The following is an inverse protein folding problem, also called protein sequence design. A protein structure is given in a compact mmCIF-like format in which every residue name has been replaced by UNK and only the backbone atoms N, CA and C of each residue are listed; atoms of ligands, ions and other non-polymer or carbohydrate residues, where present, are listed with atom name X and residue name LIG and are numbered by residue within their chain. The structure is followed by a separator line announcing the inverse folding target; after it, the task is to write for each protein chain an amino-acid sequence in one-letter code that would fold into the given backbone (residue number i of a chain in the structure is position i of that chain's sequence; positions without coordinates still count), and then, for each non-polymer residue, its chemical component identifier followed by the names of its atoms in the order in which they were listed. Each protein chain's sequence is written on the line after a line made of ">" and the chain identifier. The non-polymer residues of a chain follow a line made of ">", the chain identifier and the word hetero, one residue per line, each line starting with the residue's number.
data_IF_980813725969
#
_entry.id   IF_980813725969
#
_cell.length_a   1.000
_cell.length_b   1.000
_cell.length_c   1.000
_cell.angle_alpha   90.00
_cell.angle_beta   90.00
_cell.angle_gamma   90.00
#
_symmetry.space_group_name_H-M   'P 1'
#
loop_
_entity.id
_entity.type
_entity.pdbx_description
1 polymer ?
#
# COMPACT_ATOMS: atom_id res chain seq x y z
N UNK A 1 -0.11 -13.22 -14.74
CA UNK A 1 -0.48 -12.67 -14.26
C UNK A 1 0.94 -12.30 -13.62
N UNK A 2 1.54 -10.93 -14.42
CA UNK A 2 2.68 -10.25 -14.01
C UNK A 2 3.24 -9.47 -12.80
N UNK A 3 3.86 -10.22 -11.91
CA UNK A 3 4.22 -9.41 -10.58
C UNK A 3 4.31 -8.07 -10.69
N UNK A 4 3.91 -7.48 -9.93
CA UNK A 4 3.46 -5.54 -9.59
C UNK A 4 5.31 -5.67 -9.60
N UNK A 5 5.45 -4.15 -10.50
CA UNK A 5 6.99 -3.59 -10.27
C UNK A 5 7.42 -3.28 -8.68
N UNK A 6 8.49 -3.04 -8.27
CA UNK A 6 8.43 -2.60 -7.39
C UNK A 6 8.35 -0.32 -6.54
N UNK A 7 8.13 -0.32 -8.34
CA UNK A 7 7.52 1.40 -8.33
C UNK A 7 5.82 0.97 -8.67
N UNK A 8 4.93 -0.29 -9.28
CA UNK A 8 4.10 -0.58 -8.63
C UNK A 8 3.41 -0.69 -7.09
N UNK A 9 4.29 -0.98 -6.20
CA UNK A 9 4.13 -1.61 -5.14
C UNK A 9 4.08 -0.08 -4.02
N UNK A 10 5.37 0.52 -4.52
CA UNK A 10 5.39 2.08 -4.43
C UNK A 10 4.31 3.17 -4.32
N UNK A 11 3.57 3.02 -5.39
CA UNK A 11 2.24 3.69 -5.74
C UNK A 11 1.07 3.49 -5.06
N UNK A 12 1.17 2.37 -4.69
CA UNK A 12 -0.34 1.85 -4.17
C UNK A 12 0.17 2.04 -2.57
N UNK A 13 1.46 2.03 -2.21
CA UNK A 13 1.57 2.93 -0.60
C UNK A 13 1.38 4.24 -0.53
N UNK A 14 1.81 4.85 -1.55
CA UNK A 14 1.71 6.45 -1.67
C UNK A 14 0.18 7.22 -1.75
N UNK A 15 -1.00 5.79 -2.51
CA UNK A 15 -1.82 6.05 -3.27
C UNK A 15 -2.62 6.05 -1.42
N UNK A 16 -2.51 4.84 -0.81
CA UNK A 16 -2.57 4.30 0.61
C UNK A 16 -2.78 5.38 1.70
N UNK A 17 -1.45 6.06 1.83
CA UNK A 17 -1.04 7.46 2.66
C UNK A 17 -1.86 8.41 2.61
N UNK A 18 -1.97 8.80 0.99
CA UNK A 18 -2.24 9.94 0.84
C UNK A 18 -4.37 9.59 1.44
N UNK A 19 -4.73 8.95 0.85
CA UNK A 19 -5.97 8.13 1.48
C UNK A 19 -6.18 8.70 3.03
N UNK A 20 -5.17 7.78 3.88
CA UNK A 20 -5.20 7.96 5.21
C UNK A 20 -4.70 9.72 5.72
N UNK A 21 -4.05 10.17 4.80
CA UNK A 21 -3.84 12.02 5.48
C UNK A 21 -5.46 12.48 5.34
N UNK A 22 -5.80 12.49 4.00
CA UNK A 22 -7.29 13.33 4.09
C UNK A 22 -8.42 12.58 4.57
N UNK A 23 -7.99 11.64 4.97
CA UNK A 23 -9.53 10.82 5.98
C UNK A 23 -9.04 11.45 7.37
N UNK A 24 -7.93 11.74 7.77
CA UNK A 24 -7.66 12.16 9.01
C UNK A 24 -7.91 13.88 9.15
N UNK A 25 -7.86 14.48 7.86
CA UNK A 25 -8.05 15.35 7.89
C UNK A 25 -9.62 15.95 7.60
N UNK A 26 -10.72 14.79 7.47
CA UNK A 26 -11.98 14.63 7.31
C UNK A 26 -12.13 14.56 6.20
N UNK A 27 -11.73 14.19 5.17
CA UNK A 27 -12.32 14.35 4.15
C UNK A 27 -12.34 13.13 3.11
N UNK A 28 -13.81 12.49 3.65
CA UNK A 28 -14.31 10.62 3.40
C UNK A 28 -14.00 10.57 1.88
N UNK A 29 -14.01 11.47 0.90
CA UNK A 29 -14.31 10.89 -1.08
C UNK A 29 -13.47 11.96 -1.06
N UNK A 30 -12.20 12.24 -1.20
CA UNK A 30 -11.42 12.87 -1.83
C UNK A 30 -11.35 12.86 -3.38
N UNK A 31 -11.20 13.68 -4.21
CA UNK A 31 -11.04 13.24 -5.72
C UNK A 31 -9.66 12.77 -5.88
N UNK A 32 -9.25 11.62 -6.26
CA UNK A 32 -8.21 10.83 -6.92
C UNK A 32 -7.07 11.98 -7.67
N UNK A 33 -6.08 12.53 -7.09
CA UNK A 33 -5.11 13.08 -8.46
C UNK A 33 -3.97 12.31 -8.08
N UNK A 34 -2.75 12.22 -9.14
CA UNK A 34 -1.62 12.13 -8.90
C UNK A 34 -0.63 13.42 -8.31
N UNK A 35 -1.30 14.49 -8.89
CA UNK A 35 -0.24 15.52 -8.27
C UNK A 35 -0.37 15.49 -6.97
N UNK A 36 -1.82 15.67 -6.43
CA UNK A 36 -2.06 15.65 -5.31
C UNK A 36 -1.41 14.90 -4.12
N UNK A 37 -1.62 13.03 -4.69
CA UNK A 37 -0.84 12.26 -4.36
C UNK A 37 0.58 12.75 -3.89
N UNK A 38 1.49 13.13 -5.57
CA UNK A 38 2.26 13.09 -5.05
C UNK A 38 3.22 14.11 -4.22
N UNK A 39 2.36 15.27 -4.05
CA UNK A 39 2.94 16.69 -3.45
C UNK A 39 2.61 16.07 -1.77
N UNK A 40 1.58 15.31 -1.52
CA UNK A 40 1.39 15.13 -0.12
C UNK A 40 2.37 14.18 0.38
N UNK A 41 2.49 12.92 -0.35
CA UNK A 41 3.82 12.01 0.25
C UNK A 41 5.10 12.59 0.02
N UNK A 42 5.51 13.72 -0.52
CA UNK A 42 7.12 14.26 -1.33
C UNK A 42 7.19 13.14 -2.11
N UNK A 43 6.84 12.75 -3.08
CA UNK A 43 6.92 11.18 -4.04
C UNK A 43 8.38 11.87 -5.28
N UNK A 44 9.38 12.20 -4.55
CA UNK A 44 10.63 11.96 -5.60
C UNK A 44 10.65 11.38 -6.52
N UNK A 45 10.43 10.22 -7.28
CA UNK A 45 10.59 9.82 -8.39
C UNK A 45 9.96 10.00 -9.73
N UNK A 46 10.07 9.84 -10.87
CA UNK A 46 9.36 10.57 -11.61
C UNK A 46 7.95 10.46 -11.75
N UNK A 47 7.56 11.55 -12.23
CA UNK A 47 5.78 11.89 -12.05
C UNK A 47 4.90 10.84 -12.04
N UNK A 48 4.04 10.93 -10.91
CA UNK A 48 3.40 9.92 -11.15
C UNK A 48 2.15 10.31 -12.32
N UNK A 49 1.73 9.13 -12.84
CA UNK A 49 0.73 9.25 -13.83
C UNK A 49 -0.52 8.87 -13.46
N UNK A 50 -1.61 9.33 -14.39
CA UNK A 50 -2.94 8.94 -13.89
C UNK A 50 -3.56 7.53 -14.05
N UNK A 51 -2.71 6.83 -14.85
CA UNK A 51 -2.60 5.63 -15.18
C UNK A 51 -2.10 4.65 -13.69
N UNK A 52 -1.07 4.78 -13.64
CA UNK A 52 -0.34 4.70 -11.88
C UNK A 52 -1.10 4.50 -10.91
N UNK A 53 -1.92 5.50 -10.45
CA UNK A 53 -3.06 5.79 -9.60
C UNK A 53 -4.03 4.96 -9.96
N UNK A 54 -4.70 5.48 -11.30
CA UNK A 54 -5.88 4.54 -11.58
C UNK A 54 -5.27 2.87 -11.29
N UNK A 55 -4.11 1.97 -11.33
CA UNK A 55 -4.05 1.03 -11.32
C UNK A 55 -4.04 0.40 -9.50
N UNK A 56 -2.96 1.60 -8.87
CA UNK A 56 -3.35 1.58 -7.77
C UNK A 56 -4.69 1.62 -7.19
N UNK A 57 -5.66 2.46 -7.01
CA UNK A 57 -6.68 2.31 -6.92
C UNK A 57 -7.41 1.28 -7.32
N UNK A 58 -7.43 0.42 -8.22
CA UNK A 58 -8.53 -0.42 -8.41
C UNK A 58 -7.96 -1.81 -8.01
N UNK A 59 -6.83 -1.94 -7.88
CA UNK A 59 -6.13 -2.47 -7.03
C UNK A 59 -6.31 -2.70 -5.27
N UNK A 60 -6.59 -1.44 -4.75
CA UNK A 60 -7.07 -0.95 -3.55
C UNK A 60 -8.18 -1.59 -3.38
N UNK A 61 -8.65 -1.78 -4.10
CA UNK A 61 -10.47 -1.87 -4.27
C UNK A 61 -10.84 -3.06 -4.69
N UNK A 62 -10.16 -4.03 -5.31
CA UNK A 62 -10.22 -5.70 -5.04
C UNK A 62 -9.49 -6.28 -4.10
N UNK A 63 -8.74 -5.54 -3.28
CA UNK A 63 -8.41 -6.01 -1.81
C UNK A 63 -9.21 -5.22 -0.89
N UNK A 64 -10.08 -4.87 -1.00
CA UNK A 64 -10.80 -4.18 -0.40
C UNK A 64 -10.70 -3.15 0.74
N UNK A 65 -9.41 -2.79 0.95
CA UNK A 65 -8.75 -1.45 1.59
C UNK A 65 -9.57 -0.43 1.29
N UNK A 66 -9.95 -0.24 -0.23
CA UNK A 66 -10.91 1.01 -0.71
C UNK A 66 -12.43 0.80 -1.31
N UNK A 67 -13.32 1.64 -0.82
CA UNK A 67 -14.56 1.13 -1.91
C UNK A 67 -15.27 2.39 -2.41
N UNK A 68 -15.57 2.39 -3.53
CA UNK A 68 -16.16 3.48 -4.18
C UNK A 68 -16.93 3.15 -5.63
N UNK A 69 -17.30 3.71 -7.08
CA UNK A 69 -17.44 3.28 -8.52
C UNK A 69 -16.56 3.73 -9.40
N UNK A 70 -15.83 2.29 -9.76
CA UNK A 70 -14.77 1.98 -10.35
C UNK A 70 -15.07 2.90 -11.73
N UNK A 71 -14.03 3.18 -12.46
CA UNK A 71 -14.79 4.45 -13.61
C UNK A 71 -13.35 4.14 -14.66
N UNK A 72 -13.91 3.30 -15.89
CA UNK A 72 -12.85 2.94 -16.99
C UNK A 72 -12.19 3.82 -17.54
N UNK A 73 -10.81 3.24 -17.30
CA UNK A 73 -9.41 4.60 -17.66
C UNK A 73 -9.48 5.33 -16.36
N UNK A 74 -10.07 5.71 -15.49
CA UNK A 74 -9.92 6.47 -14.74
C UNK A 74 -9.71 6.05 -12.78
N UNK A 75 -9.68 4.96 -13.06
CA UNK A 75 -9.49 3.96 -11.94
C UNK A 75 -10.91 4.00 -10.75
N UNK A 76 -10.65 4.53 -9.58
CA UNK A 76 -11.69 4.93 -8.75
C UNK A 76 -11.87 6.80 -8.64
N UNK A 77 -12.86 7.55 -8.89
CA UNK A 77 -12.37 8.63 -8.90
C UNK A 77 -12.83 9.47 -7.84
N UNK A 78 -13.40 8.97 -6.55
CA UNK A 78 -13.63 9.15 -5.66
C UNK A 78 -13.70 8.22 -4.73
N UNK A 79 -12.50 7.47 -3.97
CA UNK A 79 -12.03 6.30 -3.45
C UNK A 79 -12.98 6.64 -1.95
N UNK A 80 -13.30 5.94 -0.57
CA UNK A 80 -13.31 5.98 0.34
C UNK A 80 -12.64 4.85 1.19
N UNK A 81 -12.39 5.27 2.26
CA UNK A 81 -10.97 4.38 2.72
C UNK A 81 -11.69 3.47 3.73
N UNK A 82 -11.74 2.24 3.61
CA UNK A 82 -12.56 1.19 4.06
C UNK A 82 -11.76 1.00 5.74
N UNK A 83 -12.67 0.50 6.65
CA UNK A 83 -11.41 -0.36 7.86
C UNK A 83 -10.57 -0.30 8.01
N UNK A 84 -10.59 -1.35 6.79
CA UNK A 84 -9.51 -2.93 6.79
C UNK A 84 -8.38 -1.70 5.70
N UNK A 85 -8.56 -0.87 4.96
CA UNK A 85 -7.94 -0.42 3.93
C UNK A 85 -6.77 0.91 5.42
N UNK A 86 -7.72 1.73 6.31
CA UNK A 86 -7.24 2.96 7.24
C UNK A 86 -6.37 1.74 8.30
N UNK A 87 -6.62 0.60 8.65
CA UNK A 87 -5.40 -0.10 9.66
C UNK A 87 -4.33 -0.39 9.09
N UNK A 88 -4.32 -0.92 7.79
CA UNK A 88 -3.15 -0.81 6.99
C UNK A 88 -2.45 0.19 6.86
N UNK A 89 -3.15 1.34 6.61
CA UNK A 89 -2.44 2.32 6.56
C UNK A 89 -1.12 2.81 7.87
N UNK A 90 -2.82 3.10 8.61
CA UNK A 90 -2.03 3.39 10.26
C UNK A 90 -1.00 2.28 10.32
N UNK A 91 -1.49 1.04 10.13
CA UNK A 91 -0.22 0.16 10.83
C UNK A 91 1.60 0.27 9.90
N UNK A 92 1.80 0.99 9.19
CA UNK A 92 2.62 1.64 8.53
C UNK A 92 3.19 0.51 7.22
N UNK A 93 2.70 -0.50 7.79
CA UNK A 93 3.31 -1.76 6.50
C UNK A 93 2.72 -1.38 5.35
N UNK A 94 4.28 -2.13 4.47
CA UNK A 94 3.84 -1.97 3.11
C UNK A 94 3.63 -2.98 2.52
N UNK A 95 2.27 -2.45 1.47
CA UNK A 95 1.35 -3.37 0.78
C UNK A 95 1.83 -4.83 0.37
N UNK A 96 3.67 -4.07 -0.19
CA UNK A 96 4.69 -5.35 -0.91
C UNK A 96 3.90 -6.62 0.15
N UNK A 97 4.18 -8.14 -0.70
CA UNK A 97 3.77 -9.22 -0.06
C UNK A 97 5.43 -9.21 0.45
N UNK A 98 5.87 -9.91 1.46
CA UNK A 98 6.98 -10.11 1.70
C UNK A 98 7.35 -11.10 1.02
N UNK A 99 8.13 -11.39 0.05
CA UNK A 99 8.55 -12.25 -0.70
C UNK A 99 9.27 -12.97 0.57
N UNK A 100 8.32 -13.96 0.35
CA UNK A 100 8.80 -15.07 1.26
C UNK A 100 9.93 -16.06 0.66
N UNK A 101 10.97 -15.47 -0.26
CA UNK A 101 12.14 -15.93 -0.78
C UNK A 101 13.51 -15.46 0.46
N UNK A 102 13.22 -16.15 1.59
CA UNK A 102 14.52 -16.45 2.85
C UNK A 102 13.55 -17.57 3.68
N UNK A 103 13.65 -18.54 2.76
CA UNK A 103 13.74 -19.94 3.42
C UNK A 103 14.64 -20.60 2.69
N UNK A 104 15.88 -20.53 3.61
CA UNK A 104 16.99 -21.63 3.85
C UNK A 104 17.68 -20.94 4.99
N UNK A 105 17.98 -21.83 6.38
CA UNK A 105 19.06 -21.76 7.17
C UNK A 105 18.94 -21.83 8.45
N UNK A 106 18.05 -22.69 8.96
CA UNK A 106 18.86 -24.06 9.59
C UNK A 106 18.73 -23.79 11.57
N UNK A 107 17.99 -24.68 11.77
CA UNK A 107 18.16 -25.17 12.66
C UNK A 107 18.28 -24.68 14.17
N UNK A 108 16.80 -24.71 14.73
CA UNK A 108 16.86 -25.07 16.33
C UNK A 108 18.29 -25.76 16.97
N UNK A 109 18.30 -25.18 17.72
CA UNK A 109 18.44 -26.17 19.20
C UNK A 109 19.31 -25.41 19.90
N UNK A 110 19.15 -24.78 21.30
CA UNK A 110 19.47 -24.58 22.73
C UNK A 110 19.95 -25.82 23.13
N UNK A 111 20.63 -26.10 24.12
CA UNK A 111 21.26 -26.62 24.99
C UNK A 111 22.48 -26.86 24.87
N UNK A 112 23.46 -26.62 25.16
CA UNK A 112 24.41 -27.15 26.55
C UNK A 112 25.10 -25.74 27.03
N UNK A 113 25.48 -26.11 28.53
CA UNK A 113 25.63 -26.87 28.82
C UNK A 113 25.43 -26.28 30.74
N UNK A 114 24.69 -26.94 31.58
CA UNK A 114 24.97 -27.37 33.00
C UNK A 114 26.21 -27.71 33.27
N UNK A 115 26.71 -26.90 34.29
CA UNK A 115 27.74 -27.69 35.99
C UNK A 115 27.76 -28.33 35.66
N UNK A 116 28.84 -29.04 36.01
CA UNK A 116 29.67 -29.83 36.94
C UNK A 116 31.59 -29.74 36.79
N UNK A 117 32.79 -29.77 37.38
CA UNK A 117 32.86 -30.35 38.66
C UNK A 117 33.85 -29.37 39.19
#
# INVERSE_FOLDING_TARGET
>A
MNAATDRQWAVRDAVLRWLLAKATEGYRSPILDADAVGETVGWAPSPLTRDDVADASNHLYKEGYVTGVPVMGIGIPRPMLTVAGRRVAEGGRSLRPVDCRHDVDGGQSVLESGLVH
#
